data_IF_220548458481
#
_entry.id   IF_220548458481
#
_cell.length_a   1.000
_cell.length_b   1.000
_cell.length_c   1.000
_cell.angle_alpha   90.00
_cell.angle_beta   90.00
_cell.angle_gamma   90.00
#
_symmetry.space_group_name_H-M   'P 1'
#
loop_
_entity.id
_entity.type
_entity.pdbx_description
1 polymer ?
#
# COMPACT_ATOMS: atom_id res chain seq x y z
N UNK A 1 24.96 -13.43 -1.25
CA UNK A 1 24.54 -12.45 -1.05
C UNK A 1 22.66 -11.85 -2.14
N UNK A 2 22.04 -11.95 -1.36
CA UNK A 2 21.03 -12.00 -2.23
C UNK A 2 20.63 -10.48 -3.01
N UNK A 3 20.64 -10.70 -4.23
CA UNK A 3 20.43 -9.59 -4.86
C UNK A 3 19.21 -9.27 -4.58
N UNK A 4 19.18 -8.13 -4.37
CA UNK A 4 17.78 -7.61 -3.84
C UNK A 4 17.19 -6.93 -5.53
N UNK A 5 16.16 -7.59 -6.11
CA UNK A 5 15.95 -7.84 -7.48
C UNK A 5 15.17 -7.08 -7.65
N UNK A 6 15.33 -5.68 -8.21
CA UNK A 6 14.25 -4.61 -8.26
C UNK A 6 13.12 -4.60 -9.16
N UNK A 7 11.84 -4.75 -8.75
CA UNK A 7 10.66 -5.02 -10.00
C UNK A 7 11.20 -3.21 -11.05
N UNK A 8 11.10 -3.97 -12.15
CA UNK A 8 11.18 -2.82 -13.46
C UNK A 8 9.64 -1.93 -13.44
N UNK A 9 9.74 -1.14 -13.90
CA UNK A 9 8.31 0.09 -14.03
C UNK A 9 7.21 -0.63 -14.65
N UNK A 10 7.52 -1.91 -15.81
CA UNK A 10 6.49 -2.57 -16.09
C UNK A 10 6.02 -3.57 -15.33
N UNK A 11 6.98 -4.07 -14.77
CA UNK A 11 5.86 -5.19 -13.75
C UNK A 11 5.41 -4.52 -12.51
N UNK A 12 5.66 -3.68 -12.48
CA UNK A 12 5.16 -2.80 -11.23
C UNK A 12 3.42 -2.13 -11.68
N UNK A 13 3.54 -1.64 -12.79
CA UNK A 13 2.52 -1.48 -13.43
C UNK A 13 1.08 -2.39 -13.89
N UNK A 14 2.26 -3.29 -14.37
CA UNK A 14 1.01 -4.75 -14.49
C UNK A 14 0.58 -5.51 -13.39
N UNK A 15 1.56 -5.72 -12.22
CA UNK A 15 0.84 -5.74 -11.05
C UNK A 15 -0.27 -4.91 -10.12
N UNK A 16 -0.52 -3.78 -10.67
CA UNK A 16 -1.44 -2.91 -10.26
C UNK A 16 -2.34 -2.97 -10.58
N UNK A 17 -2.62 -3.32 -12.42
CA UNK A 17 -3.63 -3.83 -13.45
C UNK A 17 -4.55 -5.22 -13.06
N UNK A 18 -3.53 -5.72 -12.26
CA UNK A 18 -3.75 -7.45 -12.68
C UNK A 18 -4.80 -7.26 -11.51
N UNK A 19 -3.92 -7.05 -10.08
CA UNK A 19 -4.56 -6.73 -8.49
C UNK A 19 -6.14 -5.88 -8.65
N UNK A 20 -6.53 -5.31 -9.96
CA UNK A 20 -7.60 -4.50 -10.36
C UNK A 20 -8.30 -5.27 -10.53
N UNK A 21 -8.05 -6.27 -11.64
CA UNK A 21 -8.60 -7.26 -12.31
C UNK A 21 -9.42 -8.29 -11.28
N UNK A 22 -8.62 -8.63 -10.16
CA UNK A 22 -8.59 -9.30 -9.16
C UNK A 22 -10.65 -8.03 -8.06
N UNK A 23 -10.49 -7.00 -8.25
CA UNK A 23 -11.32 -6.52 -7.88
C UNK A 23 -13.12 -6.09 -8.41
N UNK A 24 -12.38 -6.56 -9.84
CA UNK A 24 -13.71 -6.96 -10.46
C UNK A 24 -14.01 -8.50 -11.45
N UNK A 25 -13.91 -9.42 -10.52
CA UNK A 25 -12.88 -10.66 -10.84
C UNK A 25 -14.76 -11.02 -12.16
N UNK A 26 -15.58 -11.16 -11.10
CA UNK A 26 -16.94 -12.02 -12.00
C UNK A 26 -16.83 -11.16 -13.32
N UNK A 27 -16.93 -9.94 -13.60
CA UNK A 27 -17.06 -9.47 -14.80
C UNK A 27 -15.87 -9.50 -15.69
N UNK A 28 -14.26 -9.61 -15.29
CA UNK A 28 -13.63 -9.93 -16.06
C UNK A 28 -13.43 -11.32 -16.34
N UNK A 29 -13.64 -11.96 -15.60
CA UNK A 29 -13.52 -13.70 -15.59
C UNK A 29 -14.65 -13.65 -16.58
N UNK A 30 -16.04 -13.17 -16.45
CA UNK A 30 -16.94 -13.74 -17.60
C UNK A 30 -16.13 -12.97 -18.94
N UNK A 31 -16.01 -11.74 -19.13
CA UNK A 31 -15.32 -11.52 -20.63
C UNK A 31 -14.31 -12.29 -20.78
N UNK A 32 -13.08 -12.83 -20.16
CA UNK A 32 -12.28 -14.26 -20.30
C UNK A 32 -12.52 -15.51 -21.13
N UNK A 33 -14.23 -15.33 -20.50
CA UNK A 33 -14.40 -16.73 -21.60
C UNK A 33 -14.87 -16.48 -22.90
N UNK A 34 -15.04 -15.03 -22.95
CA UNK A 34 -16.11 -14.94 -24.09
C UNK A 34 -14.89 -14.32 -24.99
N UNK A 35 -13.97 -13.62 -24.74
CA UNK A 35 -12.98 -13.41 -25.66
C UNK A 35 -12.00 -14.25 -26.51
N UNK A 36 -12.19 -14.51 -27.30
CA UNK A 36 -10.94 -15.45 -28.09
C UNK A 36 -9.14 -15.00 -28.14
N UNK A 37 -8.88 -15.85 -28.36
CA UNK A 37 -7.11 -15.42 -27.97
C UNK A 37 -6.97 -14.23 -28.71
N UNK A 38 -6.78 -14.11 -30.14
CA UNK A 38 -6.51 -12.81 -31.34
C UNK A 38 -7.25 -11.40 -30.77
N UNK A 39 -8.24 -11.52 -29.88
CA UNK A 39 -8.87 -10.59 -29.35
C UNK A 39 -7.81 -10.18 -28.74
N UNK A 40 -7.66 -10.80 -27.56
CA UNK A 40 -6.55 -10.27 -27.20
C UNK A 40 -5.28 -9.66 -27.17
N UNK A 41 -4.58 -10.19 -28.41
CA UNK A 41 -3.78 -9.07 -29.05
C UNK A 41 -3.95 -7.93 -29.59
N UNK A 42 -5.09 -7.63 -30.16
CA UNK A 42 -5.90 -6.68 -30.62
C UNK A 42 -5.95 -5.45 -29.75
N UNK A 43 -6.98 -6.07 -28.41
CA UNK A 43 -6.73 -5.17 -27.47
C UNK A 43 -5.64 -4.69 -26.92
N UNK A 44 -4.81 -5.52 -26.50
CA UNK A 44 -3.40 -5.02 -26.38
C UNK A 44 -2.91 -4.05 -26.88
N UNK A 45 -2.86 -4.22 -28.60
CA UNK A 45 -2.35 -3.29 -29.57
C UNK A 45 -3.06 -1.73 -29.64
N UNK A 46 -4.55 -2.05 -29.26
CA UNK A 46 -5.04 -0.75 -29.89
C UNK A 46 -5.53 0.19 -28.66
N UNK A 47 -5.24 -0.65 -26.92
CA UNK A 47 -5.09 0.31 -26.25
C UNK A 47 -4.03 0.82 -25.80
N UNK A 48 -2.55 0.56 -26.96
CA UNK A 48 -1.50 0.78 -26.89
C UNK A 48 -0.73 0.05 -25.21
N UNK A 49 -0.95 -0.69 -25.09
CA UNK A 49 0.24 -1.39 -23.80
C UNK A 49 1.22 -0.92 -24.24
N UNK A 50 1.82 -0.51 -23.22
CA UNK A 50 3.69 -0.62 -23.67
C UNK A 50 4.13 -2.22 -24.05
N UNK A 51 4.70 -2.60 -24.72
CA UNK A 51 5.10 -3.90 -24.99
C UNK A 51 6.01 -4.19 -24.25
N UNK A 52 7.10 -3.36 -23.24
CA UNK A 52 8.02 -4.21 -22.30
C UNK A 52 7.47 -4.19 -20.97
N UNK A 53 6.17 -3.70 -20.79
CA UNK A 53 5.44 -4.73 -19.99
C UNK A 53 5.20 -6.01 -20.00
N UNK A 54 4.44 -6.12 -20.83
CA UNK A 54 4.32 -7.95 -21.46
C UNK A 54 6.12 -8.62 -21.15
N UNK A 55 6.56 -7.95 -21.66
CA UNK A 55 7.97 -9.33 -21.18
C UNK A 55 8.41 -8.85 -19.81
N UNK A 56 8.27 -8.24 -18.94
CA UNK A 56 8.39 -7.15 -17.77
C UNK A 56 8.16 -8.32 -16.99
N UNK A 57 6.41 -8.42 -17.27
CA UNK A 57 5.72 -9.36 -16.56
C UNK A 57 6.09 -11.15 -16.72
N UNK A 58 6.71 -11.39 -18.19
CA UNK A 58 6.95 -12.62 -18.52
C UNK A 58 7.76 -13.11 -17.44
N UNK A 59 9.26 -12.00 -17.27
CA UNK A 59 10.25 -12.21 -16.45
C UNK A 59 9.95 -12.77 -14.93
N UNK A 60 9.04 -11.93 -14.32
CA UNK A 60 8.35 -11.72 -13.14
C UNK A 60 7.74 -12.77 -12.59
N UNK A 61 7.19 -13.35 -13.89
CA UNK A 61 6.21 -14.32 -13.35
C UNK A 61 6.94 -15.82 -13.30
N UNK A 62 7.80 -15.66 -14.21
CA UNK A 62 8.71 -17.08 -14.40
C UNK A 62 9.70 -17.12 -12.63
N UNK A 63 10.10 -15.59 -12.15
CA UNK A 63 10.53 -15.51 -10.90
C UNK A 63 9.35 -15.93 -9.82
N UNK A 64 8.30 -15.82 -9.90
CA UNK A 64 7.30 -16.15 -9.15
C UNK A 64 6.76 -17.53 -8.97
N UNK A 65 7.07 -18.23 -10.20
CA UNK A 65 6.56 -19.55 -10.36
C UNK A 65 7.43 -20.07 -9.52
N UNK A 66 9.14 -19.76 -9.72
CA UNK A 66 9.89 -20.26 -9.01
C UNK A 66 10.14 -20.15 -7.16
N UNK A 67 9.49 -19.21 -6.94
CA UNK A 67 9.17 -18.94 -5.31
C UNK A 67 8.26 -19.85 -4.90
N UNK A 68 6.98 -20.18 -5.51
CA UNK A 68 6.63 -21.02 -5.33
C UNK A 68 6.87 -22.90 -5.22
N UNK A 69 7.57 -22.95 -6.18
CA UNK A 69 8.34 -24.30 -6.49
C UNK A 69 9.48 -24.72 -5.05
N UNK A 70 9.89 -23.19 -4.89
CA UNK A 70 10.77 -23.26 -3.62
C UNK A 70 10.19 -23.81 -2.54
N UNK A 71 8.92 -22.70 -2.31
CA UNK A 71 8.03 -23.08 -1.26
C UNK A 71 7.17 -23.95 -0.67
N UNK A 72 6.55 -24.77 -1.87
CA UNK A 72 6.58 -26.33 -1.50
C UNK A 72 7.62 -27.37 -1.47
N UNK A 73 9.08 -27.15 -1.64
CA UNK A 73 9.68 -28.10 -1.26
C UNK A 73 10.13 -27.55 0.05
N UNK A 74 10.06 -25.95 0.46
CA UNK A 74 10.70 -25.96 2.23
C UNK A 74 9.31 -26.65 3.29
N UNK A 75 8.17 -26.60 2.62
CA UNK A 75 6.74 -27.23 3.15
C UNK A 75 6.76 -28.74 3.42
N UNK A 76 7.69 -29.41 2.07
CA UNK A 76 7.46 -30.62 1.83
C UNK A 76 8.60 -31.36 2.91
N UNK A 77 9.49 -30.54 3.33
CA UNK A 77 10.59 -31.01 4.35
C UNK A 77 10.56 -30.69 5.50
N UNK A 78 9.42 -29.81 5.66
CA UNK A 78 8.74 -29.24 7.58
C UNK A 78 7.72 -30.34 7.42
N UNK A 79 7.16 -31.42 6.61
CA UNK A 79 5.34 -32.09 6.62
C UNK A 79 4.48 -30.94 6.63
N UNK A 80 5.15 -29.91 5.99
CA UNK A 80 3.69 -29.13 6.53
C UNK A 80 2.87 -28.86 4.66
N UNK A 81 3.04 -29.75 4.19
CA UNK A 81 2.55 -29.93 2.64
C UNK A 81 1.09 -29.48 2.44
N UNK A 82 0.98 -28.30 1.48
CA UNK A 82 -0.67 -27.74 0.99
C UNK A 82 -1.42 -28.60 0.34
N UNK A 83 -2.57 -28.90 0.73
CA UNK A 83 -3.71 -29.71 -0.65
C UNK A 83 -3.08 -29.05 -2.21
N UNK A 84 -2.69 -27.58 -2.10
CA UNK A 84 -3.05 -27.41 -3.64
C UNK A 84 -1.90 -26.36 -3.60
N UNK A 85 -0.74 -26.07 -5.12
CA UNK A 85 -0.24 -24.79 -5.06
C UNK A 85 -0.61 -24.65 -6.43
N UNK A 86 -0.37 -22.69 -6.38
CA UNK A 86 -1.14 -22.20 -7.41
C UNK A 86 -0.07 -21.79 -8.33
N UNK A 87 0.02 -21.73 -9.27
CA UNK A 87 1.73 -21.32 -10.07
C UNK A 87 0.88 -20.37 -11.24
N UNK A 88 1.56 -18.76 -10.99
CA UNK A 88 1.36 -17.39 -11.44
C UNK A 88 1.34 -18.39 -13.33
N UNK A 89 -0.21 -17.95 -14.40
CA UNK A 89 0.07 -18.38 -15.57
C UNK A 89 -0.02 -17.36 -16.39
N UNK A 90 1.25 -17.08 -16.95
CA UNK A 90 1.28 -15.75 -17.89
C UNK A 90 0.25 -15.45 -18.93
N UNK A 91 -0.36 -16.33 -19.39
CA UNK A 91 -1.23 -16.24 -20.31
C UNK A 91 -2.71 -15.30 -19.55
N UNK A 92 -3.03 -16.42 -18.75
CA UNK A 92 -4.31 -15.91 -17.61
C UNK A 92 -4.09 -14.71 -16.98
N UNK A 93 -2.85 -14.09 -16.65
CA UNK A 93 -2.80 -12.79 -16.38
C UNK A 93 -2.75 -11.68 -17.31
N UNK A 94 -2.29 -11.92 -18.17
CA UNK A 94 -1.64 -11.14 -19.23
C UNK A 94 -3.60 -10.34 -19.67
N UNK A 95 -4.31 -11.73 -19.98
CA UNK A 95 -5.57 -11.68 -20.45
C UNK A 95 -6.02 -10.56 -19.80
N UNK A 96 -6.02 -11.07 -18.17
CA UNK A 96 -6.59 -10.30 -17.31
C UNK A 96 -6.52 -8.95 -17.11
N UNK A 97 -4.98 -8.55 -17.39
CA UNK A 97 -4.51 -6.89 -17.54
C UNK A 97 -5.18 -6.59 -18.93
N UNK A 98 -5.49 -6.95 -19.86
CA UNK A 98 -5.75 -6.46 -20.98
C UNK A 98 -7.24 -5.98 -20.77
N UNK A 99 -7.89 -6.89 -20.48
CA UNK A 99 -9.52 -6.81 -20.12
C UNK A 99 -9.55 -6.21 -18.99
N UNK A 100 -9.06 -5.62 -18.18
CA UNK A 100 -9.03 -4.35 -17.03
C UNK A 100 -8.94 -3.27 -17.44
N UNK A 101 -7.73 -3.23 -18.69
CA UNK A 101 -7.69 -2.05 -19.33
C UNK A 101 -8.38 -1.25 -20.53
N UNK A 102 -9.34 -2.13 -20.89
CA UNK A 102 -10.25 -2.21 -21.56
C UNK A 102 -11.30 -1.70 -20.85
N UNK A 103 -11.52 -2.20 -20.10
CA UNK A 103 -13.16 -2.05 -18.80
C UNK A 103 -12.51 -0.66 -18.51
N UNK A 104 -11.51 -0.17 -17.90
CA UNK A 104 -11.12 1.03 -17.37
C UNK A 104 -11.21 2.73 -18.14
N UNK A 105 -11.16 2.08 -19.94
CA UNK A 105 -11.62 2.64 -21.20
C UNK A 105 -12.93 2.75 -20.97
N UNK A 106 -13.58 1.94 -20.72
CA UNK A 106 -14.92 1.80 -21.00
C UNK A 106 -16.31 2.23 -20.05
N UNK A 107 -15.32 2.31 -18.78
CA UNK A 107 -15.85 2.93 -18.00
C UNK A 107 -14.92 3.37 -16.82
N UNK A 108 -15.27 5.01 -17.19
CA UNK A 108 -14.35 5.79 -16.24
C UNK A 108 -14.30 5.78 -14.75
N UNK A 109 -15.79 5.41 -14.64
CA UNK A 109 -15.54 4.90 -12.51
C UNK A 109 -14.71 3.95 -12.39
N UNK A 110 -13.84 3.39 -12.99
CA UNK A 110 -13.27 2.20 -12.53
C UNK A 110 -12.05 2.67 -11.90
N UNK A 111 -11.97 1.83 -10.63
CA UNK A 111 -11.28 2.37 -9.69
C UNK A 111 -10.43 1.31 -8.37
N UNK A 112 -9.54 1.73 -7.36
CA UNK A 112 -9.54 0.44 -6.47
C UNK A 112 -8.39 1.55 -5.25
N UNK A 113 -9.19 1.51 -4.50
CA UNK A 113 -8.83 2.16 -2.80
C UNK A 113 -7.13 1.34 -2.45
N UNK A 114 -6.58 1.66 -2.07
CA UNK A 114 -5.32 0.97 -1.42
C UNK A 114 -5.38 -0.17 -0.48
N UNK A 115 -6.44 -0.01 -0.07
CA UNK A 115 -6.59 -0.61 1.60
C UNK A 115 -7.45 -2.47 0.38
N UNK A 116 -8.35 -2.15 -0.26
CA UNK A 116 -8.40 -2.93 -1.10
C UNK A 116 -7.72 -3.68 -2.19
N UNK A 117 -6.61 -2.81 -2.53
CA UNK A 117 -5.50 -3.60 -3.49
C UNK A 117 -4.82 -4.56 -2.51
N UNK A 118 -4.21 -4.17 -1.06
CA UNK A 118 -3.37 -4.85 0.00
C UNK A 118 -4.05 -5.76 0.14
N UNK A 119 -5.58 -6.14 0.33
CA UNK A 119 -6.05 -7.08 0.62
C UNK A 119 -6.33 -7.97 -0.60
N UNK A 120 -6.69 -7.99 -1.43
CA UNK A 120 -6.71 -8.39 -2.22
C UNK A 120 -5.46 -9.31 -3.41
N UNK A 121 -4.23 -8.56 -2.80
CA UNK A 121 -3.35 -8.73 -2.87
C UNK A 121 -2.17 -10.11 -2.29
N UNK A 122 -3.24 -9.49 -0.89
CA UNK A 122 -2.74 -10.51 0.41
C UNK A 122 -3.60 -12.07 0.19
N UNK A 123 -4.67 -11.95 -0.32
CA UNK A 123 -5.46 -13.07 -0.69
C UNK A 123 -4.39 -13.60 -1.83
N UNK A 124 -4.77 -13.52 -2.75
CA UNK A 124 -3.86 -13.66 -4.04
C UNK A 124 -2.59 -14.52 -4.16
N UNK A 125 -1.24 -13.75 -3.11
CA UNK A 125 -0.77 -14.49 -2.51
C UNK A 125 -0.73 -15.40 -1.69
N UNK A 126 -1.62 -15.73 -1.18
CA UNK A 126 -2.06 -16.27 -0.16
C UNK A 126 -2.29 -18.02 -0.54
N UNK A 127 -3.06 -17.86 -1.60
CA UNK A 127 -3.92 -18.78 -2.51
C UNK A 127 -2.80 -19.79 -3.25
N UNK A 128 -1.55 -18.83 -4.05
CA UNK A 128 -0.73 -19.87 -4.44
C UNK A 128 0.52 -20.75 -3.31
N UNK A 129 -0.15 -20.52 -1.75
CA UNK A 129 0.45 -21.32 -0.70
C UNK A 129 1.50 -20.76 -0.79
N UNK A 130 2.11 -19.37 -0.78
CA UNK A 130 3.77 -18.62 -0.25
C UNK A 130 2.94 -17.82 0.92
N UNK A 131 3.65 -17.62 1.56
CA UNK A 131 3.77 -16.71 3.05
C UNK A 131 4.27 -15.59 2.87
N UNK A 132 3.72 -15.07 2.91
CA UNK A 132 4.38 -13.33 2.76
C UNK A 132 5.24 -12.90 3.54
N UNK A 133 5.93 -13.49 4.04
CA UNK A 133 6.91 -13.56 5.66
C UNK A 133 8.51 -13.36 4.99
N UNK A 134 9.66 -12.17 4.76
CA UNK A 134 10.74 -12.15 4.25
C UNK A 134 11.02 -12.01 3.14
N UNK A 135 9.81 -11.72 2.09
CA UNK A 135 10.20 -11.02 0.43
C UNK A 135 10.98 -11.73 -0.10
N UNK A 136 10.45 -13.32 0.03
CA UNK A 136 10.20 -14.29 -0.91
C UNK A 136 9.21 -13.86 -2.45
N UNK A 137 7.71 -13.17 -1.92
CA UNK A 137 6.91 -12.46 -2.55
C UNK A 137 6.95 -11.07 -3.21
N UNK A 138 7.52 -11.26 -4.64
CA UNK A 138 7.94 -9.50 -4.99
C UNK A 138 6.96 -9.05 -6.06
N UNK A 139 5.81 -10.21 -6.52
CA UNK A 139 4.72 -9.36 -7.26
C UNK A 139 3.26 -10.30 -7.07
N UNK A 140 2.32 -9.63 -6.88
CA UNK A 140 2.23 -8.27 -6.95
C UNK A 140 2.94 -7.62 -6.38
N UNK A 141 3.52 -6.40 -6.59
CA UNK A 141 3.98 -5.05 -5.79
C UNK A 141 2.66 -4.65 -4.53
N UNK A 142 3.66 -4.13 -3.14
CA UNK A 142 2.90 -3.40 -2.57
C UNK A 142 2.52 -2.25 -2.53
N UNK A 143 1.44 -1.83 -2.12
CA UNK A 143 0.90 -0.22 -2.42
C UNK A 143 2.13 0.88 -2.28
N UNK A 144 3.45 0.44 -1.32
CA UNK A 144 4.10 1.32 -0.90
C UNK A 144 5.31 1.30 -2.51
N UNK A 145 5.52 -0.18 -2.66
CA UNK A 145 6.34 0.26 -4.21
C UNK A 145 5.42 0.74 -5.59
N UNK A 146 4.38 0.26 -5.48
CA UNK A 146 3.12 1.47 -6.50
C UNK A 146 3.36 3.00 -5.97
N UNK A 147 3.21 2.91 -4.59
CA UNK A 147 2.93 4.67 -4.48
C UNK A 147 4.66 5.07 -4.98
N UNK A 148 5.97 5.01 -4.55
CA UNK A 148 7.04 5.07 -4.73
C UNK A 148 7.63 5.19 -6.36
N UNK A 149 6.66 4.30 -6.77
CA UNK A 149 7.30 4.46 -8.65
C UNK A 149 6.61 4.67 -9.63
N UNK A 150 4.70 5.04 -9.39
CA UNK A 150 3.79 5.42 -10.13
C UNK A 150 2.98 6.76 -9.60
N UNK A 151 4.09 7.41 -8.83
CA UNK A 151 3.55 8.91 -8.17
C UNK A 151 3.34 9.41 -7.42
N UNK A 152 4.43 8.63 -6.30
CA UNK A 152 4.01 9.50 -4.73
C UNK A 152 3.36 9.55 -3.74
N UNK A 153 2.14 9.59 -4.81
CA UNK A 153 0.71 8.89 -3.87
C UNK A 153 0.05 7.74 -4.29
N UNK A 154 -1.00 7.14 -3.44
CA UNK A 154 -1.79 5.83 -4.50
C UNK A 154 -2.64 7.16 -5.38
N UNK A 155 -3.18 7.83 -5.12
CA UNK A 155 -4.09 8.75 -6.21
C UNK A 155 -3.38 9.10 -6.93
N UNK A 156 -2.24 9.47 -7.34
CA UNK A 156 -1.52 10.00 -8.68
C UNK A 156 -1.22 8.57 -8.83
N UNK A 157 -0.81 7.41 -8.69
CA UNK A 157 -0.85 6.23 -9.11
C UNK A 157 -1.79 5.82 -10.29
N UNK A 158 -2.86 5.99 -9.38
CA UNK A 158 -4.34 5.97 -9.94
C UNK A 158 -4.28 6.68 -11.08
N UNK A 159 -4.51 8.07 -11.10
CA UNK A 159 -3.89 9.47 -12.33
C UNK A 159 -3.37 9.07 -13.10
N UNK A 160 -2.20 8.73 -12.88
CA UNK A 160 -1.25 8.01 -13.66
C UNK A 160 -1.54 6.79 -14.61
N UNK A 161 -2.42 6.20 -14.63
CA UNK A 161 -2.36 5.12 -14.93
C UNK A 161 -3.84 4.71 -15.45
N UNK A 162 -4.89 6.42 -16.17
CA UNK A 162 -5.97 6.46 -16.59
C UNK A 162 -6.97 6.25 -15.30
N UNK A 163 -7.35 5.91 -14.05
CA UNK A 163 -8.18 5.60 -13.19
C UNK A 163 -8.43 6.20 -12.36
N UNK A 164 -10.02 6.46 -12.29
CA UNK A 164 -10.64 7.36 -11.34
C UNK A 164 -9.57 7.22 -9.69
N UNK A 165 -9.81 7.99 -9.02
CA UNK A 165 -9.53 8.44 -7.41
C UNK A 165 -10.33 9.11 -6.84
N UNK A 166 -10.67 8.64 -5.55
CA UNK A 166 -11.06 8.38 -4.54
C UNK A 166 -11.18 10.21 -4.33
N UNK A 167 -12.03 11.05 -4.29
CA UNK A 167 -12.39 12.27 -3.64
C UNK A 167 -11.99 12.33 -2.30
N UNK A 168 -12.04 11.48 -1.76
CA UNK A 168 -11.46 10.80 0.06
C UNK A 168 -10.41 10.32 0.05
N UNK A 169 -9.66 11.09 -0.40
CA UNK A 169 -8.43 11.37 -0.01
C UNK A 169 -7.89 12.26 1.08
N UNK A 170 -7.13 12.28 1.88
CA UNK A 170 -6.50 13.39 2.31
C UNK A 170 -6.26 14.60 1.83
N UNK A 171 -6.75 15.65 1.55
CA UNK A 171 -5.78 16.54 1.25
C UNK A 171 -4.43 16.59 1.47
N UNK A 172 -3.56 16.91 0.54
CA UNK A 172 -2.15 17.21 0.11
C UNK A 172 -2.11 18.40 1.13
N UNK A 173 -1.08 17.91 2.25
CA UNK A 173 -1.09 18.91 3.13
C UNK A 173 -2.11 19.26 3.94
N UNK A 174 -2.87 19.13 4.30
CA UNK A 174 -3.94 19.34 5.29
C UNK A 174 -3.77 18.29 6.44
N UNK A 175 -3.26 19.24 7.62
CA UNK A 175 -3.17 18.66 9.03
C UNK A 175 -4.31 18.22 9.59
N UNK A 176 -4.35 16.43 9.64
CA UNK A 176 -6.03 16.38 10.45
C UNK A 176 -6.39 17.71 11.75
N UNK A 177 -5.34 18.36 11.96
CA UNK A 177 -6.03 18.68 13.31
C UNK A 177 -5.77 20.32 13.14
N UNK A 178 -6.04 21.60 13.92
CA UNK A 178 -5.54 22.89 13.85
C UNK A 178 -4.32 22.96 14.36
N UNK A 179 -3.54 24.28 14.07
CA UNK A 179 -2.35 23.98 14.55
C UNK A 179 -1.98 24.45 16.17
N UNK A 180 -3.43 24.53 16.63
CA UNK A 180 -3.43 25.32 18.45
C UNK A 180 -3.94 23.71 18.96
N UNK A 181 -4.58 22.74 17.99
CA UNK A 181 -4.72 21.00 18.61
C UNK A 181 -3.20 20.53 18.81
N UNK A 182 -2.15 21.05 18.12
CA UNK A 182 -0.76 20.17 17.64
C UNK A 182 -0.20 20.97 19.49
N UNK A 183 -0.39 21.95 19.35
CA UNK A 183 0.05 22.83 20.83
C UNK A 183 -0.21 21.73 21.70
N UNK A 184 -1.62 22.43 21.60
CA UNK A 184 -2.43 21.48 22.92
C UNK A 184 -1.57 20.03 23.10
N UNK A 185 -1.76 19.25 22.42
CA UNK A 185 -1.43 17.89 22.42
C UNK A 185 -0.10 17.77 23.10
N UNK A 186 1.03 18.53 22.91
CA UNK A 186 2.46 18.60 23.91
C UNK A 186 2.35 19.42 25.08
N UNK A 187 1.29 20.73 25.55
CA UNK A 187 1.12 20.91 26.78
C UNK A 187 0.46 20.02 27.82
N UNK A 188 -0.80 19.40 27.05
CA UNK A 188 -1.17 18.22 27.68
C UNK A 188 -0.44 17.15 27.63
N UNK A 189 0.55 16.81 27.09
CA UNK A 189 1.63 15.79 27.04
C UNK A 189 2.28 15.65 28.25
N UNK A 190 3.11 16.97 28.61
CA UNK A 190 4.03 17.58 29.58
C UNK A 190 3.43 17.34 30.62
N UNK A 191 2.22 18.45 30.82
CA UNK A 191 1.47 18.30 32.09
C UNK A 191 1.29 16.75 32.43
N UNK A 192 0.59 15.89 31.96
CA UNK A 192 0.58 14.19 31.98
C UNK A 192 1.78 13.32 32.18
N UNK A 193 3.22 14.04 31.81
CA UNK A 193 4.37 13.77 32.21
C UNK A 193 5.23 13.86 33.44
N UNK A 194 4.52 15.55 33.74
CA UNK A 194 5.18 15.94 35.59
C UNK A 194 3.83 14.93 36.09
N UNK A 195 3.16 15.24 35.84
CA UNK A 195 2.00 14.16 37.04
C UNK A 195 2.08 12.74 37.55
N UNK A 196 2.75 12.43 36.39
CA UNK A 196 3.27 10.79 36.89
C UNK A 196 4.78 10.48 36.71
N UNK A 197 5.43 11.83 36.82
CA UNK A 197 7.09 11.55 36.84
C UNK A 197 7.69 11.01 35.90
N UNK A 198 7.40 11.34 34.59
CA UNK A 198 8.16 10.55 33.27
C UNK A 198 8.70 11.59 32.41
N UNK A 199 9.85 11.46 31.99
CA UNK A 199 10.67 11.92 30.69
C UNK A 199 9.55 11.90 29.76
N UNK A 200 9.51 12.90 29.11
CA UNK A 200 8.88 13.61 27.63
C UNK A 200 9.40 12.94 26.56
N UNK A 201 9.41 11.57 26.28
CA UNK A 201 10.03 10.79 25.20
C UNK A 201 8.85 10.48 24.64
N UNK A 202 9.75 10.31 23.03
CA UNK A 202 8.30 9.94 21.78
C UNK A 202 7.93 8.91 21.67
N UNK A 203 8.48 7.63 22.46
CA UNK A 203 7.97 6.69 22.80
C UNK A 203 6.58 6.52 23.56
N UNK A 204 7.16 7.25 24.59
CA UNK A 204 6.03 7.17 25.95
C UNK A 204 4.86 8.38 25.38
N UNK A 205 4.95 9.09 24.34
CA UNK A 205 4.08 10.23 23.68
C UNK A 205 2.89 9.08 22.81
N UNK A 206 3.62 8.26 22.09
CA UNK A 206 2.80 7.25 21.33
C UNK A 206 1.96 6.14 22.42
N UNK A 207 2.95 5.85 23.63
CA UNK A 207 1.74 5.29 24.08
C UNK A 207 0.67 5.72 24.99
N UNK A 208 0.93 6.77 25.16
CA UNK A 208 0.22 7.89 26.16
C UNK A 208 -1.27 8.24 24.80
N UNK A 209 -0.73 8.92 23.53
CA UNK A 209 -1.80 9.11 22.47
C UNK A 209 -2.94 7.62 22.50
N UNK A 210 -2.26 6.87 22.26
CA UNK A 210 -2.87 5.55 21.98
C UNK A 210 -4.13 4.96 23.20
N UNK A 211 -2.97 5.40 24.39
CA UNK A 211 -4.36 5.26 26.13
C UNK A 211 -5.53 6.60 25.40
N UNK A 212 -5.36 7.79 25.49
CA UNK A 212 -6.37 8.80 25.25
C UNK A 212 -7.31 8.49 24.51
N UNK A 213 -6.74 7.45 22.97
CA UNK A 213 -8.00 7.50 22.14
C UNK A 213 -8.71 6.48 22.58
N UNK A 214 -8.44 5.51 23.38
CA UNK A 214 -9.13 4.50 24.13
C UNK A 214 -10.24 5.43 24.68
N UNK A 215 -10.06 6.12 25.87
CA UNK A 215 -10.92 7.70 26.31
C UNK A 215 -11.66 8.31 25.31
N UNK A 216 -11.28 8.04 24.00
CA UNK A 216 -12.35 8.98 23.39
C UNK A 216 -11.75 10.34 22.76
N UNK A 217 -9.98 10.39 23.36
CA UNK A 217 -9.43 12.08 22.91
C UNK A 217 -8.57 11.65 21.87
N UNK A 218 -8.96 12.49 20.67
CA UNK A 218 -7.97 11.91 19.69
C UNK A 218 -6.73 12.79 19.36
N UNK A 219 -5.78 12.30 19.67
CA UNK A 219 -4.18 13.81 19.59
C UNK A 219 -3.50 13.18 18.20
N UNK A 220 -2.69 14.33 17.50
CA UNK A 220 -1.61 14.14 16.61
C UNK A 220 -0.57 13.15 16.93
N UNK A 221 -0.06 12.13 16.08
CA UNK A 221 0.92 11.30 16.14
C UNK A 221 2.03 11.80 16.78
N UNK A 222 3.32 11.36 17.18
CA UNK A 222 4.62 11.92 17.07
C UNK A 222 5.15 12.04 15.81
N UNK A 223 4.92 11.36 14.37
CA UNK A 223 5.08 11.62 13.31
C UNK A 223 4.14 12.99 12.86
N UNK A 224 3.43 12.80 13.00
CA UNK A 224 2.81 14.38 12.64
C UNK A 224 3.21 15.50 13.38
N UNK A 225 3.49 15.38 14.74
CA UNK A 225 4.40 16.62 15.82
C UNK A 225 5.46 17.14 14.67
N UNK A 226 6.17 16.15 14.66
CA UNK A 226 7.75 16.53 13.87
C UNK A 226 7.59 16.71 12.32
N UNK A 227 6.53 16.26 11.60
CA UNK A 227 6.21 16.51 10.14
C UNK A 227 6.27 18.48 10.11
N UNK A 228 5.27 18.85 11.17
CA UNK A 228 4.94 20.12 11.43
C UNK A 228 5.97 21.13 11.87
N UNK A 229 6.54 20.26 13.02
CA UNK A 229 7.43 21.15 13.78
C UNK A 229 9.16 20.39 13.79
N UNK A 230 9.54 19.89 13.00
CA UNK A 230 10.41 19.51 12.83
C UNK A 230 11.03 18.71 13.90
N UNK A 231 12.20 18.73 14.79
CA UNK A 231 12.60 17.43 16.07
C UNK A 231 11.65 17.47 16.80
N UNK A 232 11.29 16.59 17.38
CA UNK A 232 10.85 16.02 18.90
C UNK A 232 10.89 17.14 19.84
N UNK A 233 12.30 17.32 20.43
CA UNK A 233 12.85 18.24 21.29
C UNK A 233 12.16 19.68 20.94
N UNK A 234 12.35 19.93 19.53
CA UNK A 234 11.44 20.93 18.74
C UNK A 234 10.07 21.35 19.42
N UNK A 235 9.00 20.82 19.08
CA UNK A 235 7.75 20.19 19.78
C UNK A 235 7.73 20.60 21.35
N UNK A 236 8.72 20.11 22.11
CA UNK A 236 8.68 20.18 23.24
C UNK A 236 9.09 21.31 23.93
N UNK A 237 10.19 22.09 24.11
CA UNK A 237 10.19 23.08 23.68
C UNK A 237 9.65 23.88 23.62
N UNK A 238 8.31 23.79 22.70
CA UNK A 238 7.27 24.93 22.15
C UNK A 238 6.45 24.71 23.50
N UNK A 239 5.70 23.15 23.79
CA UNK A 239 4.96 22.94 24.82
C UNK A 239 5.79 23.71 26.11
N UNK A 240 6.66 23.36 26.54
CA UNK A 240 7.16 23.85 28.15
C UNK A 240 7.02 25.35 27.88
N UNK A 241 7.97 26.08 27.18
CA UNK A 241 7.35 27.68 26.78
C UNK A 241 5.76 27.65 27.16
N UNK A 242 5.06 27.38 26.83
CA UNK A 242 3.24 27.42 27.23
C UNK A 242 3.12 27.18 28.48
N UNK A 243 3.76 25.81 29.07
CA UNK A 243 2.98 25.45 30.09
C UNK A 243 4.01 26.91 31.36
N UNK A 244 4.99 26.79 31.04
CA UNK A 244 5.52 27.87 31.76
C UNK A 244 5.11 29.38 31.78
N UNK A 245 4.66 29.81 30.96
CA UNK A 245 4.08 30.86 30.52
C UNK A 245 2.49 30.99 31.48
N UNK A 246 1.95 29.68 31.38
CA UNK A 246 0.60 29.77 31.98
C UNK A 246 0.54 29.89 33.15
N UNK A 247 1.89 29.13 33.85
CA UNK A 247 1.96 29.03 35.58
C UNK A 247 2.90 30.33 35.88
N UNK A 248 3.11 31.32 34.98
CA UNK A 248 3.49 32.79 35.66
C UNK A 248 2.25 33.62 35.54
N UNK A 249 1.54 33.04 34.86
CA UNK A 249 0.29 34.04 34.84
C UNK A 249 -1.12 33.72 35.80
N UNK A 250 -1.01 32.95 36.35
CA UNK A 250 -1.98 32.53 37.23
C UNK A 250 -1.00 32.95 38.93
#
# INVERSE_FOLDING_TARGET
>A
MSRQIILSQGAVEAGLWYVLSLRYDEEITREMQQTPPDMIDYWSHKLKIDPQMKEDLAVVLQEEVQVVRNQRKADQSLGAEKSHYIYPQFDQIWKRIVLIKKRAKERPETTIPAAVYEQLRMKEITSRGVRSSQGMVRWPPTCQTITKRCGGSWNNALENMGLMTSKRGRARGSLKFSDEKYLQASVEFILHCQQVDRATTVAYYCQWVARERRSGRIWPSAAAQRQLRGTWNHVMELGQKIVKNKTLSS
#
